data_IF_321968741969
#
_entry.id   IF_321968741969
#
_cell.length_a   1.000
_cell.length_b   1.000
_cell.length_c   1.000
_cell.angle_alpha   90.00
_cell.angle_beta   90.00
_cell.angle_gamma   90.00
#
_symmetry.space_group_name_H-M   'P 1'
#
loop_
_entity.id
_entity.type
_entity.pdbx_description
1 polymer ?
#
# COMPACT_ATOMS: atom_id res chain seq x y z
N UNK A 1 -19.19 6.93 -1.46
CA UNK A 1 -17.92 6.48 -0.62
C UNK A 1 -18.39 5.72 0.95
N UNK A 2 -19.11 6.77 1.40
CA UNK A 2 -19.42 5.61 2.83
C UNK A 2 -20.34 4.49 2.22
N UNK A 3 -21.36 4.34 1.15
CA UNK A 3 -22.02 2.89 0.72
C UNK A 3 -21.44 1.85 0.45
N UNK A 4 -19.78 2.19 0.28
CA UNK A 4 -18.93 1.41 0.25
C UNK A 4 -18.19 0.45 1.01
N UNK A 5 -18.09 1.61 1.68
CA UNK A 5 -16.91 1.09 3.04
C UNK A 5 -17.87 0.40 3.91
N UNK A 6 -18.91 0.98 3.83
CA UNK A 6 -20.17 0.36 4.63
C UNK A 6 -20.28 -0.81 4.57
N UNK A 7 -20.26 -1.35 3.45
CA UNK A 7 -20.48 -2.44 2.77
C UNK A 7 -19.48 -3.87 3.42
N UNK A 8 -18.26 -2.92 3.25
CA UNK A 8 -16.97 -3.72 3.96
C UNK A 8 -16.61 -2.88 5.28
N UNK A 9 -17.69 -2.65 6.01
CA UNK A 9 -17.25 -2.78 7.23
C UNK A 9 -16.74 -3.38 8.28
N UNK A 10 -16.60 -4.62 8.45
CA UNK A 10 -16.12 -5.57 8.77
C UNK A 10 -14.50 -6.51 8.51
N UNK A 11 -13.96 -5.81 7.46
CA UNK A 11 -12.70 -6.38 6.72
C UNK A 11 -11.44 -5.28 6.84
N UNK A 12 -10.93 -5.93 7.73
CA UNK A 12 -9.70 -4.96 7.36
C UNK A 12 -9.33 -4.33 6.25
N UNK A 13 -8.86 -3.01 6.77
CA UNK A 13 -8.00 -1.71 5.57
C UNK A 13 -7.08 -1.95 5.72
N UNK A 14 -5.84 -2.43 4.30
CA UNK A 14 -4.59 -2.98 4.39
C UNK A 14 -3.88 -1.84 3.16
N UNK A 15 -2.89 -0.87 3.37
CA UNK A 15 -2.00 0.05 2.87
C UNK A 15 -0.67 -0.47 2.49
N UNK A 16 0.19 0.26 2.34
CA UNK A 16 1.56 0.03 2.18
C UNK A 16 2.21 1.32 2.52
N UNK A 17 2.65 2.06 3.84
CA UNK A 17 3.21 3.27 3.60
C UNK A 17 4.72 3.27 4.49
N UNK A 18 4.60 2.46 5.39
CA UNK A 18 5.70 1.84 6.50
C UNK A 18 6.01 2.69 7.40
N UNK A 19 5.05 3.93 7.32
CA UNK A 19 5.34 5.20 8.58
C UNK A 19 3.96 5.58 8.54
N UNK A 20 2.55 5.17 8.17
CA UNK A 20 1.53 6.12 8.71
C UNK A 20 0.78 6.90 7.71
N UNK A 21 1.87 6.98 6.42
CA UNK A 21 1.42 8.40 5.67
C UNK A 21 0.04 8.51 5.11
N UNK A 22 -0.32 7.65 5.02
CA UNK A 22 -1.93 7.29 4.05
C UNK A 22 -3.06 7.66 5.11
N UNK A 23 -3.05 6.89 6.18
CA UNK A 23 -3.98 6.93 7.63
C UNK A 23 -3.43 8.33 7.74
N UNK A 24 -2.48 9.56 8.33
CA UNK A 24 -1.97 10.53 8.26
C UNK A 24 -2.80 11.75 6.95
N UNK A 25 -2.73 11.27 6.35
CA UNK A 25 -3.46 12.25 4.70
C UNK A 25 -4.67 12.02 5.22
N UNK A 26 -5.28 11.03 4.86
CA UNK A 26 -6.49 10.89 4.92
C UNK A 26 -7.42 11.16 6.08
N UNK A 27 -6.95 11.03 7.31
CA UNK A 27 -7.66 11.34 8.49
C UNK A 27 -7.65 13.18 8.44
N UNK A 28 -6.58 13.80 8.36
CA UNK A 28 -6.56 15.02 8.13
C UNK A 28 -7.58 15.44 7.00
N UNK A 29 -7.97 14.69 5.90
CA UNK A 29 -9.01 15.11 4.94
C UNK A 29 -10.28 14.51 5.58
N UNK A 30 -10.64 13.77 6.10
CA UNK A 30 -11.82 13.67 6.61
C UNK A 30 -12.01 14.88 7.92
N UNK A 31 -11.34 14.88 8.87
CA UNK A 31 -11.32 16.03 9.75
C UNK A 31 -11.96 17.31 8.56
N UNK A 32 -11.14 17.53 7.80
CA UNK A 32 -11.14 18.96 7.10
C UNK A 32 -12.99 18.92 5.96
N UNK A 33 -13.20 18.10 5.96
CA UNK A 33 -14.55 17.74 4.97
C UNK A 33 -15.70 17.31 6.22
N UNK A 34 -15.36 17.30 7.54
CA UNK A 34 -16.41 16.58 8.40
C UNK A 34 -17.14 15.17 7.88
N UNK A 35 -16.03 14.30 7.09
CA UNK A 35 -16.26 12.99 7.17
C UNK A 35 -16.29 11.73 8.20
N UNK A 36 -16.88 11.82 9.75
CA UNK A 36 -16.77 11.16 11.04
C UNK A 36 -16.44 9.89 10.69
N UNK A 37 -17.33 9.08 9.84
CA UNK A 37 -17.11 7.70 9.33
C UNK A 37 -16.23 7.12 8.69
N UNK A 38 -15.73 8.15 8.18
CA UNK A 38 -13.76 7.73 7.57
C UNK A 38 -13.19 7.55 8.50
N UNK A 39 -13.03 8.55 9.73
CA UNK A 39 -11.38 8.13 10.93
C UNK A 39 -12.28 6.76 11.67
N UNK A 40 -13.31 6.61 12.07
CA UNK A 40 -14.26 5.40 12.47
C UNK A 40 -13.37 4.10 11.57
N UNK A 41 -13.13 4.13 10.23
CA UNK A 41 -12.87 3.14 8.88
C UNK A 41 -11.63 2.90 9.00
N UNK A 42 -10.59 4.31 9.64
CA UNK A 42 -8.87 3.86 9.76
C UNK A 42 -8.60 3.28 10.69
N UNK A 43 -9.63 3.49 12.28
CA UNK A 43 -8.81 2.65 13.09
C UNK A 43 -8.73 1.09 12.95
N UNK A 44 -9.06 0.40 11.73
CA UNK A 44 -9.20 -0.78 11.66
C UNK A 44 -8.08 -1.26 10.20
N UNK A 45 -7.43 -0.05 9.66
CA UNK A 45 -6.42 0.28 9.08
C UNK A 45 -5.02 -0.15 9.20
N UNK A 46 -4.28 -1.62 8.83
CA UNK A 46 -3.23 -2.02 9.06
C UNK A 46 -2.31 -1.66 7.73
N UNK A 47 -1.09 -1.06 8.27
CA UNK A 47 0.32 -0.67 7.34
C UNK A 47 1.28 -2.25 7.38
N UNK A 48 1.06 -3.49 6.36
CA UNK A 48 2.30 -4.61 6.51
C UNK A 48 3.48 -3.91 5.59
N UNK A 49 3.46 -2.63 5.53
CA UNK A 49 4.66 -2.14 5.68
C UNK A 49 5.80 -1.96 6.20
N UNK A 50 5.16 -1.47 7.77
CA UNK A 50 5.39 -1.53 9.00
C UNK A 50 6.30 -3.04 9.37
N UNK A 51 5.17 -4.35 9.45
CA UNK A 51 5.36 -5.53 9.73
C UNK A 51 6.82 -6.26 8.99
N UNK A 52 7.03 -5.81 7.37
CA UNK A 52 7.94 -6.05 6.47
C UNK A 52 8.93 -5.72 6.70
N UNK A 53 8.83 -4.50 7.05
CA UNK A 53 10.04 -3.56 8.27
C UNK A 53 10.52 -4.38 9.18
N UNK A 54 9.99 -5.24 9.98
CA UNK A 54 10.18 -5.89 10.93
C UNK A 54 10.59 -7.33 11.42
N UNK A 55 9.47 -8.08 10.60
CA UNK A 55 9.74 -9.42 10.09
C UNK A 55 10.00 -9.87 8.67
N UNK A 56 10.56 -9.28 7.72
CA UNK A 56 10.48 -9.74 6.58
C UNK A 56 11.69 -9.76 6.41
N UNK A 57 12.41 -11.21 6.52
CA UNK A 57 13.72 -11.50 6.83
C UNK A 57 14.15 -11.95 5.30
N UNK A 58 15.07 -11.47 4.37
CA UNK A 58 15.69 -11.69 3.32
C UNK A 58 16.42 -10.88 2.28
N UNK A 59 17.08 -11.31 1.22
CA UNK A 59 17.82 -10.16 0.95
C UNK A 59 17.70 -8.78 0.41
N UNK A 60 16.61 -8.39 1.13
CA UNK A 60 16.02 -7.03 0.74
C UNK A 60 17.23 -5.58 1.05
N UNK A 61 17.59 -4.95 0.00
CA UNK A 61 18.34 -3.94 0.54
C UNK A 61 17.54 -2.52 1.18
N UNK A 62 16.40 -2.44 0.71
CA UNK A 62 15.03 -1.47 0.95
C UNK A 62 13.74 -2.71 1.58
N UNK A 63 12.85 -2.30 2.48
CA UNK A 63 11.39 -2.61 2.56
C UNK A 63 10.57 -1.73 1.92
N UNK A 64 10.83 -1.11 0.65
CA UNK A 64 9.28 -0.65 -0.06
C UNK A 64 8.95 -1.33 -0.85
N UNK A 65 7.85 -0.94 -1.29
CA UNK A 65 6.47 -1.40 -1.92
C UNK A 65 7.02 -2.15 -3.03
N UNK A 66 7.49 -1.11 -4.00
CA UNK A 66 8.03 -2.04 -5.39
C UNK A 66 8.88 -3.46 -5.12
N UNK A 67 10.13 -3.15 -4.15
CA UNK A 67 11.42 -4.09 -3.83
C UNK A 67 10.31 -5.34 -3.59
N UNK A 68 9.77 -5.49 -2.32
CA UNK A 68 9.37 -6.46 -2.22
C UNK A 68 8.25 -7.02 -2.68
N UNK A 69 7.74 -6.46 -3.42
CA UNK A 69 6.50 -7.00 -4.70
C UNK A 69 7.38 -7.84 -5.86
N UNK A 70 8.43 -6.86 -6.37
CA UNK A 70 9.19 -7.65 -7.16
C UNK A 70 9.83 -8.87 -6.87
N UNK A 71 10.54 -8.61 -5.52
CA UNK A 71 11.34 -9.83 -5.22
C UNK A 71 10.39 -11.08 -4.76
N UNK A 72 8.62 -11.10 -4.50
CA UNK A 72 8.51 -11.88 -5.00
C UNK A 72 7.50 -12.30 -6.29
N UNK A 73 7.53 -11.79 -7.25
CA UNK A 73 7.61 -12.00 -8.80
C UNK A 73 6.54 -11.07 -9.19
N UNK A 74 6.01 -9.49 -8.40
CA UNK A 74 5.22 -9.19 -9.58
C UNK A 74 5.83 -8.01 -10.05
N UNK A 75 5.42 -8.11 -11.53
CA UNK A 75 6.06 -7.16 -12.70
C UNK A 75 5.32 -5.86 -12.89
N UNK A 76 5.88 -4.91 -12.57
CA UNK A 76 5.66 -3.28 -12.83
C UNK A 76 5.41 -3.29 -14.14
N UNK A 77 4.12 -3.17 -14.58
CA UNK A 77 3.67 -2.58 -15.87
C UNK A 77 5.15 -1.21 -16.26
N UNK A 78 4.60 -0.80 -15.65
CA UNK A 78 5.68 1.19 -15.91
C UNK A 78 7.13 1.22 -14.90
N UNK A 79 7.85 0.35 -14.66
CA UNK A 79 9.03 0.55 -13.49
C UNK A 79 9.82 1.96 -13.48
N UNK A 80 9.98 2.28 -14.49
CA UNK A 80 10.46 4.00 -14.08
C UNK A 80 9.82 5.17 -13.83
N UNK A 81 8.36 4.74 -13.13
CA UNK A 81 7.67 5.83 -12.52
C UNK A 81 7.28 5.26 -10.96
N UNK A 82 8.02 6.30 -10.00
CA UNK A 82 8.23 6.20 -8.41
C UNK A 82 7.57 7.28 -8.25
N UNK A 83 7.00 7.12 -6.69
CA UNK A 83 6.72 7.97 -5.81
C UNK A 83 6.80 9.51 -6.08
N UNK A 84 8.43 9.77 -6.07
CA UNK A 84 8.94 11.23 -6.09
C UNK A 84 8.29 11.67 -7.35
N UNK A 85 8.52 11.25 -8.57
CA UNK A 85 8.09 11.21 -9.67
C UNK A 85 6.41 11.50 -9.66
N UNK A 86 5.78 10.90 -9.35
CA UNK A 86 4.11 10.91 -8.96
C UNK A 86 3.78 12.28 -8.18
N UNK A 87 4.76 12.37 -6.90
CA UNK A 87 4.42 13.10 -6.51
C UNK A 87 4.67 14.81 -6.42
N UNK A 88 5.86 15.01 -7.45
CA UNK A 88 6.21 16.39 -8.20
C UNK A 88 5.48 16.71 -8.88
N UNK A 89 4.99 15.62 -10.02
CA UNK A 89 3.62 15.90 -11.07
C UNK A 89 2.64 16.35 -10.22
N UNK A 90 1.61 15.73 -9.07
CA UNK A 90 0.64 16.23 -8.41
C UNK A 90 0.92 17.58 -7.91
N UNK A 91 2.16 18.16 -7.47
CA UNK A 91 2.78 18.95 -6.98
C UNK A 91 2.06 20.07 -7.81
N UNK A 92 2.63 20.30 -8.91
CA UNK A 92 2.84 21.11 -10.30
C UNK A 92 1.19 21.52 -11.17
N UNK A 93 0.57 19.96 -10.92
CA UNK A 93 -0.68 20.26 -11.24
C UNK A 93 -1.45 21.40 -10.29
N UNK A 94 -1.38 20.92 -8.86
CA UNK A 94 -2.11 21.37 -7.39
C UNK A 94 -1.78 22.92 -7.83
N UNK A 95 -0.46 23.58 -8.24
CA UNK A 95 0.31 24.92 -7.64
C UNK A 95 0.10 25.82 -9.24
N UNK A 96 0.18 24.84 -10.19
CA UNK A 96 0.33 25.90 -11.67
C UNK A 96 -0.16 25.24 -12.77
N UNK A 97 -1.61 24.32 -12.49
CA UNK A 97 -2.27 23.68 -13.33
C UNK A 97 -1.72 23.11 -14.44
N UNK A 98 -0.41 22.31 -14.52
CA UNK A 98 0.23 21.83 -15.49
C UNK A 98 -0.69 20.23 -15.44
N UNK A 99 -1.76 19.87 -16.39
CA UNK A 99 -2.17 18.45 -16.34
C UNK A 99 -0.72 17.59 -16.72
N UNK A 100 -0.78 16.38 -15.98
CA UNK A 100 0.10 15.36 -15.98
C UNK A 100 -0.69 14.29 -16.67
N UNK A 101 0.38 13.38 -17.26
CA UNK A 101 -0.18 11.95 -18.56
C UNK A 101 -1.02 11.25 -16.60
N UNK A 102 -2.33 11.74 -16.78
CA UNK A 102 -3.09 10.74 -15.95
C UNK A 102 -3.52 9.20 -16.23
N UNK A 103 -3.29 9.09 -17.26
CA UNK A 103 -3.56 7.45 -17.58
C UNK A 103 -1.96 6.65 -17.20
N UNK A 104 -1.21 7.05 -17.38
CA UNK A 104 -0.05 6.75 -16.34
C UNK A 104 -0.12 6.47 -14.89
N UNK A 105 -0.61 7.98 -14.33
CA UNK A 105 -0.99 7.92 -12.88
C UNK A 105 -1.57 6.97 -12.09
N UNK A 106 -2.75 6.78 -13.00
CA UNK A 106 -3.94 5.91 -12.95
C UNK A 106 -2.98 4.35 -12.85
N UNK A 107 -2.47 4.08 -13.78
CA UNK A 107 -1.48 2.67 -14.28
C UNK A 107 -0.85 2.42 -13.17
N UNK A 108 0.51 3.23 -12.71
CA UNK A 108 1.00 3.57 -11.20
C UNK A 108 0.22 2.96 -10.24
N UNK A 109 -0.38 3.61 -9.80
CA UNK A 109 -1.46 3.52 -8.84
C UNK A 109 -1.93 1.64 -8.84
N UNK A 110 -2.50 1.54 -9.74
CA UNK A 110 -2.99 0.37 -10.65
C UNK A 110 -1.99 -1.07 -10.13
N UNK A 111 -0.96 -1.08 -10.17
CA UNK A 111 0.12 -1.82 -10.23
C UNK A 111 0.51 -1.48 -8.81
N UNK A 112 0.82 -0.51 -7.97
CA UNK A 112 0.86 -0.55 -6.45
C UNK A 112 -0.49 -1.11 -5.62
N UNK A 113 -1.50 -1.13 -6.09
CA UNK A 113 -2.68 -1.51 -5.06
C UNK A 113 -2.57 -2.92 -5.55
N UNK A 114 -2.29 -3.64 -6.58
CA UNK A 114 -2.25 -5.08 -7.11
C UNK A 114 -0.73 -5.83 -6.48
N UNK A 115 0.31 -5.10 -6.76
CA UNK A 115 1.90 -5.16 -5.90
C UNK A 115 1.58 -6.00 -4.62
N UNK A 116 0.45 -4.61 -3.48
CA UNK A 116 0.29 -4.68 -2.54
C UNK A 116 -0.51 -6.02 -2.27
N UNK A 117 -1.47 -6.44 -3.07
CA UNK A 117 -2.01 -8.01 -2.97
C UNK A 117 -1.52 -9.26 -3.45
N UNK A 118 -0.50 -9.39 -4.12
CA UNK A 118 0.80 -10.17 -3.74
C UNK A 118 1.29 -10.07 -2.66
N UNK A 119 2.10 -9.31 -1.86
CA UNK A 119 2.62 -9.17 -0.79
C UNK A 119 1.72 -9.94 0.22
N UNK A 120 0.19 -9.38 0.59
CA UNK A 120 -0.91 -10.03 1.17
C UNK A 120 -0.94 -11.27 1.18
N UNK A 121 -1.23 -11.97 -0.36
CA UNK A 121 -1.27 -13.18 -0.62
C UNK A 121 -0.14 -14.06 -0.18
N UNK A 122 0.99 -13.50 0.34
CA UNK A 122 2.39 -14.41 -0.02
C UNK A 122 1.84 -14.62 1.29
N UNK A 123 1.75 -13.61 2.73
CA UNK A 123 1.75 -13.51 4.04
C UNK A 123 0.66 -14.59 4.49
N UNK A 124 -0.29 -14.81 3.95
CA UNK A 124 -1.07 -15.45 4.10
C UNK A 124 -1.20 -16.65 3.83
N UNK A 125 0.01 -17.02 2.93
CA UNK A 125 0.06 -18.73 2.73
C UNK A 125 0.84 -19.06 3.65
N UNK A 126 1.84 -18.16 3.78
CA UNK A 126 2.97 -18.76 4.88
C UNK A 126 2.33 -18.77 6.06
N UNK A 127 1.36 -17.48 6.68
CA UNK A 127 0.31 -18.04 8.09
C UNK A 127 0.07 -19.67 7.90
N UNK A 128 -0.73 -19.72 6.82
CA UNK A 128 -1.46 -20.85 6.39
C UNK A 128 -0.65 -22.28 6.31
N UNK A 129 0.41 -22.08 6.25
CA UNK A 129 1.76 -22.95 6.08
C UNK A 129 2.17 -23.29 7.77
N UNK A 130 2.53 -22.21 8.26
CA UNK A 130 2.89 -22.27 9.71
C UNK A 130 2.53 -22.96 10.82
N UNK A 131 0.96 -22.58 10.39
CA UNK A 131 -0.37 -23.75 11.09
C UNK A 131 -0.16 -25.17 10.97
N UNK A 132 0.70 -25.92 9.78
CA UNK A 132 1.21 -26.96 9.82
C UNK A 132 2.23 -27.42 9.90
N UNK A 133 3.62 -26.76 9.90
CA UNK A 133 4.89 -26.93 10.29
C UNK A 133 5.36 -25.16 11.29
N UNK A 134 6.32 -25.77 12.52
CA UNK A 134 7.08 -25.42 13.06
C UNK A 134 8.24 -25.50 11.44
N UNK A 135 8.45 -24.69 10.76
CA UNK A 135 10.11 -25.01 9.75
C UNK A 135 10.36 -23.31 9.20
N UNK A 136 11.12 -22.79 10.17
CA UNK A 136 12.37 -21.95 9.26
C UNK A 136 12.80 -22.40 8.06
N UNK A 137 12.27 -21.29 7.05
CA UNK A 137 13.34 -21.01 5.77
C UNK A 137 12.86 -19.62 5.32
N UNK A 138 13.38 -18.56 5.60
CA UNK A 138 14.64 -18.04 5.04
C UNK A 138 14.18 -17.77 3.25
N UNK A 139 13.82 -16.71 2.99
CA UNK A 139 13.79 -16.58 1.84
C UNK A 139 15.16 -15.83 1.67
N UNK A 140 15.91 -16.94 0.93
CA UNK A 140 17.48 -16.80 0.01
C UNK A 140 17.34 -16.99 -1.59
#
# INVERSE_FOLDING_TARGET
MSEYLNHHSTEPIIYYGGNYFDEQCLSRRFDEHAITEGIDHLERAHDPGITAHQELFGPFNRHKLDVVASALGFEYQDPTVDGFVVGSKYTRYHLDGEEPDWDRLKQYNNDDVTSLRTIVDQIRSDRRLGGYAGAVSRIT
#
